data_IF_107838226915
#
_entry.id   IF_107838226915
#
_cell.length_a   1.000
_cell.length_b   1.000
_cell.length_c   1.000
_cell.angle_alpha   90.00
_cell.angle_beta   90.00
_cell.angle_gamma   90.00
#
_symmetry.space_group_name_H-M   'P 1'
#
loop_
_entity.id
_entity.type
_entity.pdbx_description
1 polymer ?
#
# COMPACT_ATOMS: atom_id res chain seq x y z
N UNK A 1 9.63 4.32 -6.94
CA UNK A 1 9.65 5.51 -6.52
C UNK A 1 10.03 6.33 -7.66
N UNK A 2 9.75 6.92 -8.27
CA UNK A 2 10.11 8.01 -9.62
C UNK A 2 10.54 9.22 -9.64
N UNK A 3 10.72 10.12 -8.80
CA UNK A 3 11.10 11.50 -8.36
C UNK A 3 11.48 11.49 -6.94
N UNK A 4 12.44 12.38 -6.55
CA UNK A 4 12.80 12.10 -5.25
C UNK A 4 11.34 13.61 -4.83
N UNK A 5 10.88 13.10 -3.76
CA UNK A 5 9.71 13.14 -3.36
C UNK A 5 9.85 15.30 -2.61
N UNK A 6 11.01 15.58 -2.39
CA UNK A 6 11.86 17.17 -1.97
C UNK A 6 12.09 17.73 -2.92
N UNK A 7 12.73 17.60 -4.04
CA UNK A 7 13.26 18.38 -5.23
C UNK A 7 12.76 18.05 -6.43
N UNK A 8 11.81 16.73 -6.61
CA UNK A 8 11.39 16.43 -7.56
C UNK A 8 11.93 15.98 -8.94
N UNK A 9 13.34 15.85 -8.75
CA UNK A 9 14.04 14.82 -9.48
C UNK A 9 14.13 13.85 -9.99
N UNK A 10 14.38 13.41 -10.74
CA UNK A 10 14.29 11.74 -11.51
C UNK A 10 15.37 11.14 -10.41
N UNK A 11 14.86 9.86 -9.90
CA UNK A 11 15.26 9.14 -9.02
C UNK A 11 16.36 7.94 -9.83
N UNK A 12 17.30 7.92 -9.50
CA UNK A 12 18.24 7.08 -10.00
C UNK A 12 18.58 5.77 -8.88
N UNK A 13 18.06 5.08 -8.25
CA UNK A 13 18.54 3.81 -7.42
C UNK A 13 19.40 4.00 -6.38
N UNK A 14 19.48 5.35 -6.20
CA UNK A 14 20.20 5.38 -4.55
C UNK A 14 19.54 6.02 -3.66
N UNK A 15 19.81 5.45 -2.28
CA UNK A 15 19.47 5.75 -1.08
C UNK A 15 19.53 8.31 -0.77
N UNK A 16 20.50 8.37 -1.57
CA UNK A 16 20.54 9.87 -1.44
C UNK A 16 20.45 10.45 -2.82
N UNK A 17 19.18 11.48 -2.73
CA UNK A 17 19.22 12.52 -3.73
C UNK A 17 20.34 13.03 -4.30
N UNK A 18 20.76 12.77 -5.80
CA UNK A 18 21.87 13.33 -6.76
C UNK A 18 21.67 14.98 -6.53
N UNK A 19 20.82 15.70 -6.46
CA UNK A 19 20.48 17.15 -6.53
C UNK A 19 20.20 17.63 -5.01
N UNK A 20 19.44 17.14 -4.47
CA UNK A 20 19.03 17.75 -3.22
C UNK A 20 19.60 17.37 -2.00
N UNK A 21 20.47 16.06 -2.23
CA UNK A 21 21.21 15.93 -1.32
C UNK A 21 20.34 15.08 -0.17
N UNK A 22 18.99 15.07 0.31
CA UNK A 22 18.22 14.43 0.89
C UNK A 22 18.11 12.81 0.86
N UNK A 23 18.16 12.55 1.73
CA UNK A 23 17.90 11.10 2.16
C UNK A 23 17.15 10.42 2.21
N UNK A 24 17.15 9.11 0.92
CA UNK A 24 15.70 8.52 0.44
C UNK A 24 15.67 7.34 0.86
N UNK A 25 16.32 6.88 1.86
CA UNK A 25 16.53 5.50 2.52
C UNK A 25 15.09 5.24 3.28
N UNK A 26 14.55 6.54 4.37
CA UNK A 26 13.25 6.43 4.77
C UNK A 26 12.23 5.52 4.29
N UNK A 27 11.92 6.71 2.82
CA UNK A 27 11.05 6.41 1.51
C UNK A 27 11.25 5.05 1.10
N UNK A 28 12.08 4.86 0.80
CA UNK A 28 12.76 3.53 -0.06
C UNK A 28 12.36 2.06 0.99
N UNK A 29 12.53 2.07 2.33
CA UNK A 29 12.08 1.13 2.99
C UNK A 29 10.54 1.56 3.22
N UNK A 30 9.95 2.54 3.17
CA UNK A 30 8.54 2.03 3.49
C UNK A 30 7.88 1.33 1.79
N UNK A 31 8.40 2.18 0.81
CA UNK A 31 8.30 1.24 -0.30
C UNK A 31 8.23 -0.57 -0.24
N UNK A 32 9.44 -0.77 0.01
CA UNK A 32 9.70 -2.11 0.54
C UNK A 32 8.90 -2.68 1.82
N UNK A 33 8.38 -1.88 2.65
CA UNK A 33 7.54 -2.16 3.55
C UNK A 33 6.01 -2.26 3.12
N UNK A 34 5.39 -1.73 2.51
CA UNK A 34 4.27 -1.75 1.37
C UNK A 34 4.06 -3.23 0.53
N UNK A 35 5.22 -3.11 -0.38
CA UNK A 35 5.59 -4.21 -0.95
C UNK A 35 5.16 -5.66 -0.63
N UNK A 36 6.19 -5.81 1.18
CA UNK A 36 5.85 -6.99 1.66
C UNK A 36 4.77 -7.12 1.83
N UNK A 37 4.09 -5.96 2.07
CA UNK A 37 2.37 -6.07 2.60
C UNK A 37 1.66 -6.98 1.49
N UNK A 38 1.60 -6.19 0.26
CA UNK A 38 1.16 -6.51 -0.64
C UNK A 38 0.97 -7.74 -1.22
N UNK A 39 2.86 -8.77 -1.06
CA UNK A 39 2.43 -9.58 -1.61
C UNK A 39 1.45 -10.46 0.02
N UNK A 40 2.01 -10.18 1.06
CA UNK A 40 0.92 -11.43 2.11
C UNK A 40 -0.65 -10.99 1.88
N UNK A 41 -0.92 -10.30 1.77
CA UNK A 41 -2.30 -9.61 1.39
C UNK A 41 -2.64 -10.43 0.61
N UNK A 42 -1.95 -10.32 -0.71
CA UNK A 42 -2.44 -11.47 -2.10
C UNK A 42 -2.82 -12.87 -1.58
N UNK A 43 -1.09 -12.98 -0.86
CA UNK A 43 -1.18 -14.75 -0.48
C UNK A 43 -2.24 -15.32 0.44
N UNK A 44 -2.35 -14.12 1.72
CA UNK A 44 -3.80 -14.45 2.33
C UNK A 44 -5.26 -14.74 1.73
N UNK A 45 -5.50 -13.72 0.81
CA UNK A 45 -6.52 -14.00 -0.11
C UNK A 45 -6.72 -15.22 -0.68
N UNK A 46 -5.44 -15.75 -1.38
CA UNK A 46 -5.57 -16.68 -1.96
C UNK A 46 -5.79 -17.88 -1.31
N UNK A 47 -5.64 -17.92 0.37
CA UNK A 47 -5.58 -19.12 0.93
C UNK A 47 -7.10 -18.82 1.67
N UNK A 48 -7.62 -17.90 1.70
CA UNK A 48 -8.87 -17.67 1.84
C UNK A 48 -8.79 -17.31 3.67
N UNK A 49 -7.71 -16.61 3.94
CA UNK A 49 -7.53 -16.31 5.27
C UNK A 49 -7.90 -15.05 5.48
N UNK A 50 -8.93 -14.47 5.17
CA UNK A 50 -9.45 -13.18 5.08
C UNK A 50 -8.92 -11.92 6.41
N UNK A 51 -9.22 -13.04 7.48
CA UNK A 51 -8.93 -11.86 8.60
C UNK A 51 -7.22 -11.49 8.29
N UNK A 52 -6.42 -11.98 7.85
CA UNK A 52 -5.25 -11.89 7.28
C UNK A 52 -4.87 -11.01 6.33
N UNK A 53 -5.76 -11.27 5.32
CA UNK A 53 -5.58 -10.16 4.25
C UNK A 53 -6.24 -8.91 4.18
N UNK A 54 -7.06 -8.74 5.51
CA UNK A 54 -7.36 -7.63 5.69
C UNK A 54 -6.60 -7.14 6.56
N UNK A 55 -5.59 -7.83 7.24
CA UNK A 55 -4.44 -6.86 7.83
C UNK A 55 -3.73 -6.28 7.03
N UNK A 56 -2.77 -6.85 6.29
CA UNK A 56 -1.88 -6.79 5.69
C UNK A 56 -2.56 -5.53 4.17
N UNK A 57 -3.78 -5.94 4.17
CA UNK A 57 -4.36 -5.09 2.92
C UNK A 57 -4.40 -3.84 3.99
N UNK A 58 -4.95 -3.34 4.89
CA UNK A 58 -4.83 -2.35 5.59
C UNK A 58 -3.89 -1.71 5.59
N UNK A 59 -2.72 -2.37 6.23
CA UNK A 59 -1.42 -1.74 6.43
C UNK A 59 -1.16 -1.55 5.10
N UNK A 60 -0.50 -2.58 4.16
CA UNK A 60 -0.51 -1.88 2.17
C UNK A 60 -0.93 -0.64 2.07
N UNK A 61 -2.22 -0.15 2.17
CA UNK A 61 -3.12 1.02 1.60
C UNK A 61 -2.49 2.09 2.54
N UNK A 62 -2.32 1.54 4.04
CA UNK A 62 -2.24 2.98 4.48
C UNK A 62 -0.42 3.38 4.12
N UNK A 63 0.71 2.73 3.64
CA UNK A 63 1.63 3.07 3.24
C UNK A 63 1.36 3.61 1.62
N UNK A 64 0.76 2.62 0.94
CA UNK A 64 0.79 3.19 0.09
C UNK A 64 -0.85 3.48 -1.17
N UNK A 65 -1.53 3.93 -1.41
CA UNK A 65 -2.82 4.08 -1.75
C UNK A 65 -2.85 3.16 -2.92
N UNK A 66 -3.16 2.20 -3.40
CA UNK A 66 -2.94 1.25 -4.65
C UNK A 66 -4.68 0.63 -4.62
N UNK A 67 -4.67 0.72 -5.84
CA UNK A 67 -6.65 0.18 -5.89
C UNK A 67 -6.42 -0.76 -5.61
N UNK A 68 -5.78 -2.06 -6.11
CA UNK A 68 -5.95 -3.63 -5.81
C UNK A 68 -6.05 -3.21 -4.65
N UNK A 69 -4.92 -3.23 -3.66
CA UNK A 69 -4.96 -3.21 -2.36
C UNK A 69 -6.23 -2.77 -1.59
N UNK A 70 -6.84 -1.65 -1.92
CA UNK A 70 -8.24 -1.29 -1.48
C UNK A 70 -9.28 -2.47 -1.63
N UNK A 71 -9.13 -3.20 -2.84
CA UNK A 71 -10.12 -3.87 -3.49
C UNK A 71 -9.63 -5.15 -2.70
N UNK A 72 -8.78 -5.56 -2.33
CA UNK A 72 -8.34 -6.29 -1.07
C UNK A 72 -8.84 -6.48 0.07
N UNK A 73 -8.97 -5.34 0.56
CA UNK A 73 -9.12 -4.99 1.55
C UNK A 73 -10.66 -4.75 1.92
N UNK A 74 -11.50 -4.42 0.96
CA UNK A 74 -13.27 -3.99 1.03
C UNK A 74 -13.73 -5.39 1.05
N UNK A 75 -12.93 -6.54 0.21
CA UNK A 75 -13.38 -7.87 0.10
C UNK A 75 -13.07 -8.68 1.37
N UNK A 76 -12.17 -8.52 2.16
CA UNK A 76 -11.53 -9.00 2.74
C UNK A 76 -12.41 -8.94 4.11
N UNK A 77 -12.98 -7.20 4.18
CA UNK A 77 -13.30 -6.71 5.47
C UNK A 77 -15.04 -7.59 5.49
N UNK A 78 -15.56 -7.50 4.17
CA UNK A 78 -16.64 -8.18 4.07
C UNK A 78 -16.95 -9.36 4.48
N UNK A 79 -15.77 -10.41 4.13
CA UNK A 79 -15.87 -11.66 4.35
C UNK A 79 -15.79 -11.96 6.48
N UNK A 80 -15.17 -11.06 6.94
CA UNK A 80 -15.19 -10.85 8.05
C UNK A 80 -16.25 -10.30 8.75
N UNK A 81 -17.16 -9.83 8.23
CA UNK A 81 -18.07 -9.40 8.72
C UNK A 81 -17.52 -7.65 9.43
N UNK A 82 -17.04 -7.04 8.25
CA UNK A 82 -16.47 -5.44 9.16
C UNK A 82 -17.17 -4.73 8.36
N UNK A 83 -18.30 -4.59 8.81
CA UNK A 83 -18.63 -3.76 7.14
C UNK A 83 -18.48 -2.33 7.26
N UNK A 84 -18.52 -1.89 8.06
CA UNK A 84 -17.75 -0.21 8.38
C UNK A 84 -16.70 -0.09 7.61
N UNK A 85 -15.39 -1.18 7.78
CA UNK A 85 -14.33 -0.88 6.67
C UNK A 85 -14.39 -1.21 5.34
N UNK A 86 -15.20 -2.01 5.23
CA UNK A 86 -15.10 -2.35 3.84
C UNK A 86 -16.44 -1.15 3.67
N UNK A 87 -17.43 -0.31 3.71
CA UNK A 87 -17.73 0.49 2.82
C UNK A 87 -17.11 1.87 3.04
N UNK A 88 -16.20 2.22 4.12
CA UNK A 88 -14.89 2.96 3.66
C UNK A 88 -14.11 3.00 2.72
N UNK A 89 -13.82 1.46 2.52
CA UNK A 89 -12.79 0.85 1.33
C UNK A 89 -13.33 1.00 0.20
N UNK A 90 -14.91 0.83 0.03
CA UNK A 90 -15.63 0.62 -1.61
C UNK A 90 -15.66 2.68 -1.57
N UNK A 91 -15.83 3.57 -0.95
CA UNK A 91 -16.05 4.68 -0.96
C UNK A 91 -14.42 5.52 -1.31
N UNK A 92 -13.51 4.78 -1.01
CA UNK A 92 -12.24 4.99 -1.00
C UNK A 92 -12.23 4.77 -2.74
N UNK A 93 -12.32 3.50 -3.16
CA UNK A 93 -12.16 2.88 -4.54
C UNK A 93 -12.38 4.03 -5.67
N UNK A 94 -13.55 4.55 -5.06
CA UNK A 94 -14.47 5.79 -5.82
C UNK A 94 -13.87 6.93 -6.25
N UNK A 95 -12.53 7.53 -5.43
CA UNK A 95 -12.07 8.31 -5.63
C UNK A 95 -10.24 8.30 -6.43
N UNK A 96 -10.05 6.63 -5.87
CA UNK A 96 -8.67 6.63 -6.37
C UNK A 96 -8.17 5.80 -8.13
N UNK A 97 -9.35 6.12 -8.62
CA UNK A 97 -9.71 5.59 -10.01
C UNK A 97 -9.10 5.96 -11.04
#
# INVERSE_FOLDING_TARGET
MDACPACKAAYKGKGVCHRCKTDLKPFLRLEETAAAHAEKARRALQEAAYAEACFHAGRWTALKAAPEGVRILAVSALKTGRYDVALRACRWLSRIR
#
